data_IF_275371139977
#
_entry.id   IF_275371139977
#
_cell.length_a   1.000
_cell.length_b   1.000
_cell.length_c   1.000
_cell.angle_alpha   90.00
_cell.angle_beta   90.00
_cell.angle_gamma   90.00
#
_symmetry.space_group_name_H-M   'P 1'
#
loop_
_entity.id
_entity.type
_entity.pdbx_description
1 polymer ?
#
# COMPACT_ATOMS: atom_id res chain seq x y z
N UNK A 1 -26.47 53.60 19.23
CA UNK A 1 -27.24 52.41 18.81
C UNK A 1 -26.20 51.71 17.65
N UNK A 2 -25.08 50.86 17.66
CA UNK A 2 -24.42 50.72 16.33
C UNK A 2 -24.71 49.65 16.16
N UNK A 3 -24.87 48.71 15.32
CA UNK A 3 -25.35 46.91 15.27
C UNK A 3 -23.74 46.68 14.80
N UNK A 4 -23.27 45.93 15.42
CA UNK A 4 -22.09 44.70 15.40
C UNK A 4 -23.27 43.06 14.04
N UNK A 5 -22.54 43.85 13.09
CA UNK A 5 -23.28 42.55 12.32
C UNK A 5 -22.20 42.08 11.05
N UNK A 6 -20.72 41.97 11.68
CA UNK A 6 -19.92 41.79 10.66
C UNK A 6 -19.04 40.46 11.10
N UNK A 7 -19.27 40.03 12.18
CA UNK A 7 -18.30 38.70 12.69
C UNK A 7 -18.63 37.12 11.78
N UNK A 8 -19.72 37.16 11.51
CA UNK A 8 -20.37 35.66 11.36
C UNK A 8 -19.61 35.34 9.61
N UNK A 9 -20.15 36.35 9.26
CA UNK A 9 -19.02 36.42 7.56
C UNK A 9 -17.70 35.93 7.44
N UNK A 10 -17.08 36.58 8.47
CA UNK A 10 -15.44 35.78 8.63
C UNK A 10 -15.26 35.07 8.98
N UNK A 11 -16.02 34.24 9.73
CA UNK A 11 -15.33 32.93 10.05
C UNK A 11 -15.59 31.64 8.86
N UNK A 12 -17.06 31.82 8.37
CA UNK A 12 -17.27 30.87 7.06
C UNK A 12 -16.30 31.48 5.99
N UNK A 13 -16.20 32.37 5.65
CA UNK A 13 -15.32 32.80 4.66
C UNK A 13 -13.38 31.89 4.87
N UNK A 14 -13.30 32.23 6.19
CA UNK A 14 -11.89 31.55 6.49
C UNK A 14 -11.90 29.98 6.70
N UNK A 15 -13.00 29.36 6.70
CA UNK A 15 -13.36 28.11 6.49
C UNK A 15 -13.67 28.01 5.14
N UNK A 16 -14.12 28.40 4.38
CA UNK A 16 -14.19 28.31 3.10
C UNK A 16 -12.69 27.93 2.15
N UNK A 17 -11.57 29.03 3.19
CA UNK A 17 -10.67 28.89 2.26
C UNK A 17 -9.49 27.55 2.99
N UNK A 18 -9.71 27.36 4.48
CA UNK A 18 -9.14 26.37 4.72
C UNK A 18 -9.15 24.92 4.24
N UNK A 19 -10.70 25.04 3.84
CA UNK A 19 -10.87 23.54 3.27
C UNK A 19 -10.70 23.19 2.06
N UNK A 20 -10.02 23.43 0.99
CA UNK A 20 -9.12 22.67 0.46
C UNK A 20 -7.84 22.60 0.78
N UNK A 21 -6.96 23.18 1.88
CA UNK A 21 -6.08 22.60 2.31
C UNK A 21 -6.59 21.53 3.09
N UNK A 22 -7.72 21.80 4.32
CA UNK A 22 -7.17 19.99 4.80
C UNK A 22 -7.92 19.44 3.74
N UNK A 23 -8.22 19.06 2.93
CA UNK A 23 -9.15 18.30 2.11
C UNK A 23 -7.27 17.42 1.37
N UNK A 24 -6.21 18.60 1.02
CA UNK A 24 -5.13 18.25 0.32
C UNK A 24 -4.50 17.15 1.20
N UNK A 25 -4.48 17.88 2.70
CA UNK A 25 -4.43 17.14 3.95
C UNK A 25 -4.52 15.68 4.65
N UNK A 26 -5.51 15.49 3.80
CA UNK A 26 -6.48 14.16 4.24
C UNK A 26 -5.83 13.20 2.81
N UNK A 27 -6.42 13.92 1.93
CA UNK A 27 -5.92 13.08 0.52
C UNK A 27 -4.29 12.73 0.70
N UNK A 28 -3.30 13.65 1.11
CA UNK A 28 -2.02 13.04 1.74
C UNK A 28 -1.82 12.08 2.44
N UNK A 29 -2.80 11.98 3.58
CA UNK A 29 -2.63 11.13 4.50
C UNK A 29 -3.12 9.36 3.78
N UNK A 30 -4.36 10.01 2.69
CA UNK A 30 -4.85 8.30 1.89
C UNK A 30 -3.45 7.40 1.50
N UNK A 31 -2.76 8.80 0.67
CA UNK A 31 -1.97 8.55 -0.96
C UNK A 31 -0.72 7.94 0.52
N UNK A 32 -0.41 8.44 1.39
CA UNK A 32 0.81 7.61 2.22
C UNK A 32 0.32 6.01 2.82
N UNK A 33 -1.41 6.22 3.59
CA UNK A 33 -1.93 5.05 3.35
C UNK A 33 -1.78 4.03 2.69
N UNK A 34 -2.27 4.24 1.75
CA UNK A 34 -2.42 3.46 0.04
C UNK A 34 -0.86 2.83 -0.42
N UNK A 35 0.00 3.70 0.60
CA UNK A 35 1.97 3.47 -0.22
C UNK A 35 2.49 2.31 0.89
N UNK A 36 1.69 2.34 2.24
CA UNK A 36 2.13 1.47 3.26
C UNK A 36 1.05 0.24 3.38
N UNK A 37 -0.20 0.01 2.72
CA UNK A 37 -0.90 -1.16 2.22
C UNK A 37 -0.07 -1.69 1.43
N UNK A 38 0.44 -1.05 0.56
CA UNK A 38 0.85 -2.06 -0.77
C UNK A 38 2.68 -2.16 -0.31
N UNK A 39 3.27 -1.41 0.64
CA UNK A 39 4.58 -2.46 0.70
C UNK A 39 4.35 -3.82 2.03
N UNK A 40 3.29 -3.71 3.02
CA UNK A 40 2.99 -4.71 3.90
C UNK A 40 2.51 -5.75 2.90
N UNK A 41 1.90 -5.83 1.65
CA UNK A 41 1.11 -6.43 0.69
C UNK A 41 2.51 -7.40 0.48
N UNK A 42 3.29 -6.75 0.03
CA UNK A 42 4.28 -7.05 -0.76
C UNK A 42 5.66 -7.98 -0.07
N UNK A 43 5.31 -7.40 1.36
CA UNK A 43 6.13 -7.84 1.99
C UNK A 43 5.56 -9.38 3.01
N UNK A 44 4.17 -9.12 2.84
CA UNK A 44 3.18 -10.57 3.04
C UNK A 44 3.91 -11.83 2.04
N UNK A 45 3.71 -11.17 0.72
CA UNK A 45 4.09 -12.11 -0.28
C UNK A 45 5.03 -12.55 -0.27
N UNK A 46 6.48 -11.91 -0.10
CA UNK A 46 7.75 -11.89 0.15
C UNK A 46 7.97 -12.98 1.55
N UNK A 47 7.34 -13.17 2.43
CA UNK A 47 7.36 -13.81 3.28
C UNK A 47 6.58 -15.02 3.17
N UNK A 48 5.71 -15.43 2.35
CA UNK A 48 4.71 -16.25 2.48
C UNK A 48 6.11 -17.13 1.30
N UNK A 49 6.64 -16.78 0.28
CA UNK A 49 7.35 -17.09 -1.22
C UNK A 49 8.67 -17.56 0.09
N UNK A 50 9.39 -17.23 0.60
CA UNK A 50 10.76 -17.42 1.31
C UNK A 50 10.14 -18.23 2.03
N UNK A 51 8.87 -18.67 2.99
CA UNK A 51 8.60 -19.99 4.02
C UNK A 51 8.16 -21.39 3.30
N UNK A 52 7.36 -20.79 1.92
CA UNK A 52 7.43 -22.37 0.83
C UNK A 52 8.44 -22.27 0.14
N UNK A 53 9.59 -22.02 -0.29
CA UNK A 53 10.27 -22.48 -1.04
C UNK A 53 11.83 -22.93 0.43
N UNK A 54 11.65 -22.36 1.63
CA UNK A 54 12.64 -23.06 2.10
C UNK A 54 12.18 -24.42 2.93
N UNK A 55 10.92 -24.96 2.44
CA UNK A 55 10.73 -26.07 2.82
C UNK A 55 10.60 -27.12 1.40
N UNK A 56 11.30 -26.86 0.57
CA UNK A 56 11.53 -27.53 -0.43
C UNK A 56 13.23 -28.13 -0.47
N UNK A 57 13.67 -29.35 -0.90
CA UNK A 57 14.85 -29.57 -1.15
C UNK A 57 15.73 -29.28 -1.82
N UNK A 58 15.10 -28.77 -3.77
CA UNK A 58 16.27 -28.52 -4.83
C UNK A 58 15.59 -27.12 -5.21
N UNK A 59 16.64 -26.60 -5.82
CA UNK A 59 16.66 -25.31 -6.33
C UNK A 59 15.10 -24.70 -7.15
N UNK A 60 14.73 -25.67 -8.19
CA UNK A 60 13.62 -25.93 -9.00
C UNK A 60 12.57 -26.02 -8.47
N UNK A 61 12.40 -26.62 -7.15
CA UNK A 61 11.27 -26.86 -6.26
C UNK A 61 11.00 -25.80 -5.79
N UNK A 62 12.30 -25.39 -5.00
CA UNK A 62 11.62 -24.05 -4.17
C UNK A 62 11.25 -22.70 -5.26
N UNK A 63 11.88 -22.60 -6.31
CA UNK A 63 11.40 -21.58 -6.70
C UNK A 63 9.92 -21.69 -7.62
N UNK A 64 9.52 -23.03 -7.94
CA UNK A 64 8.17 -22.92 -8.53
C UNK A 64 7.02 -22.71 -6.68
N UNK A 65 7.30 -23.28 -5.59
CA UNK A 65 7.00 -22.85 -4.57
C UNK A 65 6.54 -21.92 -4.29
N UNK A 66 8.01 -20.82 -4.33
CA UNK A 66 8.13 -19.52 -3.70
C UNK A 66 7.17 -19.10 -4.45
N UNK A 67 7.31 -18.75 -5.86
CA UNK A 67 6.26 -18.20 -6.97
C UNK A 67 5.14 -18.80 -6.85
N UNK A 68 4.64 -19.56 -6.66
CA UNK A 68 3.01 -20.02 -6.32
C UNK A 68 2.98 -19.37 -5.53
N UNK A 69 3.56 -19.26 -3.80
CA UNK A 69 2.68 -18.79 -2.88
C UNK A 69 2.72 -17.46 -3.05
N UNK A 70 3.81 -17.03 -3.38
CA UNK A 70 3.66 -14.84 -3.90
C UNK A 70 2.28 -14.87 -4.75
N UNK A 71 1.90 -15.54 -5.54
CA UNK A 71 0.98 -15.46 -6.39
C UNK A 71 -0.07 -15.63 -5.86
N UNK A 72 -0.21 -16.50 -4.59
CA UNK A 72 -1.68 -16.39 -4.28
C UNK A 72 -2.01 -15.34 -3.03
N UNK A 73 -1.21 -14.71 -2.79
CA UNK A 73 -1.51 -13.52 -2.13
C UNK A 73 -1.68 -12.16 -2.73
N UNK A 74 -1.57 -12.41 -4.23
CA UNK A 74 -1.85 -11.05 -4.60
C UNK A 74 -3.55 -11.53 -5.56
N UNK A 75 -3.71 -12.68 -5.76
CA UNK A 75 -5.02 -13.22 -6.43
C UNK A 75 -6.16 -12.46 -5.77
N UNK A 76 -6.42 -11.13 -4.94
CA UNK A 76 -7.46 -10.84 -4.30
C UNK A 76 -8.19 -9.63 -5.24
N UNK A 77 -7.75 -9.59 -6.19
CA UNK A 77 -8.20 -8.14 -7.16
C UNK A 77 -8.13 -6.85 -6.85
N UNK A 78 -6.71 -6.66 -5.81
CA UNK A 78 -6.71 -5.64 -4.52
C UNK A 78 -5.82 -4.60 -5.17
N UNK A 79 -4.96 -4.97 -6.68
CA UNK A 79 -4.11 -3.89 -6.64
C UNK A 79 -4.05 -3.93 -8.35
N UNK A 80 -3.44 -2.52 -8.87
CA UNK A 80 -3.46 -1.72 -10.31
C UNK A 80 -1.79 -2.26 -10.55
N UNK A 81 -1.34 -3.56 -10.74
CA UNK A 81 -0.06 -4.13 -10.84
C UNK A 81 -0.26 -4.45 -12.35
N UNK A 82 0.40 -3.62 -13.37
CA UNK A 82 0.67 -4.26 -14.87
C UNK A 82 1.44 -5.65 -14.71
N UNK A 83 2.40 -5.48 -14.45
CA UNK A 83 3.20 -6.50 -14.05
C UNK A 83 3.61 -6.77 -12.78
N UNK A 84 3.79 -7.94 -12.41
CA UNK A 84 4.27 -8.56 -11.41
C UNK A 84 5.10 -9.40 -11.21
N UNK A 85 7.06 -9.64 -11.29
CA UNK A 85 8.12 -10.64 -10.83
C UNK A 85 8.37 -10.86 -9.60
N UNK A 86 8.67 -11.88 -9.75
CA UNK A 86 9.00 -12.78 -8.51
C UNK A 86 10.76 -12.97 -8.82
N UNK A 87 11.40 -12.65 -7.94
CA UNK A 87 12.56 -13.24 -7.44
C UNK A 87 12.89 -14.12 -6.55
N UNK A 88 13.28 -15.43 -6.34
CA UNK A 88 13.27 -16.35 -5.62
C UNK A 88 14.87 -16.60 -5.69
N UNK A 89 15.71 -16.53 -4.74
CA UNK A 89 17.32 -16.45 -4.50
C UNK A 89 16.94 -17.88 -3.84
N UNK A 90 17.71 -18.99 -4.91
CA UNK A 90 18.19 -20.41 -4.59
C UNK A 90 19.18 -20.76 -4.78
N UNK A 91 20.49 -20.03 -4.19
CA UNK A 91 21.91 -19.80 -4.14
C UNK A 91 22.36 -20.81 -3.44
N UNK A 92 21.37 -20.99 -2.17
CA UNK A 92 21.18 -21.90 -1.43
C UNK A 92 21.19 -23.74 -1.40
N UNK A 93 20.75 -23.65 -2.84
CA UNK A 93 20.76 -25.14 -3.10
C UNK A 93 21.98 -25.73 -4.09
N UNK A 94 22.93 -24.89 -4.21
CA UNK A 94 23.51 -25.18 -5.26
C UNK A 94 25.23 -26.21 -4.31
#
# INVERSE_FOLDING_TARGET
MTAHVAERGSVSIELVLLTPVLVAMLLLVVAFGRIQNARADVEAAARAAARAASTQRDATSARAAGERAAFMEFDGGRFHCDTITFDIDTAAFT
#
